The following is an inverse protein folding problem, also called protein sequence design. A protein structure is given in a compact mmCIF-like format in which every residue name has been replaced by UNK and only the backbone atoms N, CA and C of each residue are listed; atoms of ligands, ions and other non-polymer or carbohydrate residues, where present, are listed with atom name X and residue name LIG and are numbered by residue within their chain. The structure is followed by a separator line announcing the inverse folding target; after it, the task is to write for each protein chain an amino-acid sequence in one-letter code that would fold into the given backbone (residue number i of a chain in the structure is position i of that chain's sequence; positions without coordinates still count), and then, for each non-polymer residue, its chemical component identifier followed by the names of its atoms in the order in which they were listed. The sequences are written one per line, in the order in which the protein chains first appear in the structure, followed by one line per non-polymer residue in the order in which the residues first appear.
data_IF_507726739717
#
_entry.id   IF_507726739717
#
_cell.length_a   1.000
_cell.length_b   1.000
_cell.length_c   1.000
_cell.angle_alpha   90.00
_cell.angle_beta   90.00
_cell.angle_gamma   90.00
#
_symmetry.space_group_name_H-M   'P 1'
#
loop_
_entity.id
_entity.type
_entity.pdbx_description
1 polymer ?
#
# COMPACT_ATOMS: atom_id res chain seq x y z
N UNK A 1 47.84 4.47 -36.70
CA UNK A 1 46.66 4.74 -36.99
C UNK A 1 45.57 3.75 -36.21
N UNK A 2 45.00 4.61 -35.38
CA UNK A 2 44.73 3.56 -33.91
C UNK A 2 43.09 3.52 -34.23
N UNK A 3 42.42 2.11 -34.10
CA UNK A 3 40.90 1.74 -34.39
C UNK A 3 40.19 2.25 -33.42
N UNK A 4 39.50 2.81 -33.45
CA UNK A 4 38.10 3.42 -32.86
C UNK A 4 37.11 2.10 -33.09
N UNK A 5 37.10 1.09 -31.70
CA UNK A 5 36.02 0.18 -31.17
C UNK A 5 34.87 1.49 -30.57
N UNK A 6 33.70 1.88 -31.58
CA UNK A 6 32.64 2.25 -30.48
C UNK A 6 31.93 1.22 -30.14
N UNK A 7 32.03 0.69 -28.65
CA UNK A 7 31.43 0.00 -28.11
C UNK A 7 30.16 0.93 -27.50
N UNK A 8 28.97 0.28 -28.43
CA UNK A 8 27.08 0.15 -28.26
C UNK A 8 26.84 -0.11 -26.65
N UNK A 9 26.64 0.61 -25.47
CA UNK A 9 26.31 -0.01 -24.01
C UNK A 9 24.68 0.58 -24.51
N UNK A 10 24.38 -0.61 -25.54
CA UNK A 10 23.12 -0.94 -24.76
C UNK A 10 22.66 -1.18 -23.90
N UNK A 11 21.96 0.04 -22.88
CA UNK A 11 21.62 -0.11 -21.35
C UNK A 11 20.33 -0.63 -21.62
N UNK A 12 20.32 -2.31 -21.52
CA UNK A 12 19.14 -3.22 -21.21
C UNK A 12 18.55 -1.96 -19.57
N UNK A 13 17.57 -1.33 -20.24
CA UNK A 13 16.68 -1.01 -19.14
C UNK A 13 15.88 -2.23 -19.27
N UNK A 14 15.69 -3.13 -18.51
CA UNK A 14 14.91 -3.68 -18.41
C UNK A 14 13.68 -3.37 -17.37
N UNK A 15 12.55 -3.11 -18.36
CA UNK A 15 11.44 -2.24 -18.30
C UNK A 15 10.88 -3.63 -17.07
N UNK A 16 11.16 -3.77 -15.79
CA UNK A 16 10.08 -4.20 -14.98
C UNK A 16 9.00 -4.08 -14.87
N UNK A 17 7.62 -4.57 -15.93
CA UNK A 17 6.54 -4.63 -16.24
C UNK A 17 5.77 -6.13 -15.16
N UNK A 18 4.98 -5.95 -14.64
CA UNK A 18 4.42 -7.03 -14.19
C UNK A 18 3.90 -7.76 -14.94
N UNK A 19 4.50 -9.19 -14.67
CA UNK A 19 4.08 -10.33 -15.13
C UNK A 19 2.76 -10.40 -15.67
N UNK A 20 1.89 -9.99 -14.32
CA UNK A 20 0.73 -10.85 -14.33
C UNK A 20 -0.33 -9.73 -14.00
N UNK A 21 -1.95 -9.07 -14.44
CA UNK A 21 -2.41 -8.36 -13.81
C UNK A 21 -3.31 -9.29 -12.41
N UNK A 22 -3.59 -8.55 -11.46
CA UNK A 22 -3.94 -9.72 -10.21
C UNK A 22 -5.23 -9.35 -10.80
N UNK A 23 -6.00 -10.75 -10.20
CA UNK A 23 -7.17 -11.12 -10.75
C UNK A 23 -8.55 -10.34 -9.74
N UNK A 24 -9.57 -9.93 -10.41
CA UNK A 24 -10.53 -8.95 -9.96
C UNK A 24 -11.57 -9.64 -9.56
N UNK A 25 -11.96 -9.23 -7.53
CA UNK A 25 -13.00 -9.53 -7.09
C UNK A 25 -14.00 -8.83 -6.92
N UNK A 26 -15.14 -9.10 -7.13
CA UNK A 26 -15.97 -8.28 -6.49
C UNK A 26 -16.71 -8.64 -5.21
N UNK A 27 -16.93 -7.64 -4.39
CA UNK A 27 -17.76 -7.99 -3.11
C UNK A 27 -18.89 -6.97 -2.53
N UNK A 28 -19.82 -7.47 -2.66
CA UNK A 28 -20.62 -7.27 -2.00
C UNK A 28 -21.16 -6.17 -0.15
N UNK A 29 -21.34 -5.32 -0.36
CA UNK A 29 -21.60 -4.67 1.27
C UNK A 29 -22.74 -4.97 1.68
N UNK A 30 -23.65 -5.00 0.75
CA UNK A 30 -25.16 -5.58 1.14
C UNK A 30 -25.35 -6.84 1.58
N UNK A 31 -24.04 -8.00 1.63
CA UNK A 31 -24.41 -8.66 2.24
C UNK A 31 -23.72 -9.00 3.77
N UNK A 32 -24.14 -9.66 4.82
CA UNK A 32 -23.37 -9.54 6.48
C UNK A 32 -22.35 -10.27 6.04
N UNK A 33 -21.55 -9.16 6.70
CA UNK A 33 -20.19 -8.81 6.78
C UNK A 33 -18.91 -10.62 6.91
N UNK A 34 -19.56 -11.51 7.76
CA UNK A 34 -19.13 -12.82 7.71
C UNK A 34 -19.55 -13.65 6.44
N UNK A 35 -20.01 -13.02 5.53
CA UNK A 35 -19.87 -13.77 4.14
C UNK A 35 -19.51 -13.08 2.80
N UNK A 36 -19.26 -11.68 3.32
CA UNK A 36 -18.66 -10.89 1.91
C UNK A 36 -17.67 -11.40 1.16
N UNK A 37 -16.14 -12.11 1.59
CA UNK A 37 -15.31 -12.62 1.19
C UNK A 37 -15.36 -14.11 0.90
N UNK A 38 -16.52 -14.54 0.69
CA UNK A 38 -16.90 -15.86 0.24
C UNK A 38 -16.25 -15.81 -1.32
N UNK A 39 -16.77 -14.74 -2.12
CA UNK A 39 -15.62 -14.76 -3.45
C UNK A 39 -14.73 -15.16 -3.63
N UNK A 40 -13.68 -14.47 -2.45
CA UNK A 40 -12.02 -15.28 -2.76
C UNK A 40 -11.86 -16.55 -2.84
N UNK A 41 -12.75 -17.44 -2.51
CA UNK A 41 -12.72 -19.28 -3.19
C UNK A 41 -13.05 -19.34 -4.11
N UNK A 42 -13.15 -18.44 -4.72
CA UNK A 42 -13.31 -18.89 -6.39
C UNK A 42 -12.14 -18.66 -7.40
N UNK A 43 -10.80 -17.68 -6.52
CA UNK A 43 -9.92 -17.13 -6.94
C UNK A 43 -8.68 -18.08 -6.31
N UNK A 44 -8.83 -18.52 -5.32
CA UNK A 44 -7.76 -18.67 -4.48
C UNK A 44 -8.05 -20.14 -4.04
N UNK A 45 -7.47 -21.41 -3.95
CA UNK A 45 -7.09 -22.89 -3.34
C UNK A 45 -6.66 -22.40 -2.08
N UNK A 46 -7.61 -23.18 -0.99
CA UNK A 46 -7.71 -22.62 0.22
C UNK A 46 -6.45 -23.23 1.04
N UNK A 47 -5.77 -24.46 0.32
CA UNK A 47 -4.72 -25.13 1.30
C UNK A 47 -3.58 -23.98 1.05
N UNK A 48 -3.56 -23.49 -0.42
CA UNK A 48 -2.66 -22.40 -0.75
C UNK A 48 -2.78 -21.01 0.27
N UNK A 49 -3.52 -20.49 0.69
CA UNK A 49 -3.68 -19.67 1.34
C UNK A 49 -3.50 -19.96 2.75
N UNK A 50 -3.90 -21.12 3.36
CA UNK A 50 -3.35 -21.79 4.87
C UNK A 50 -1.98 -21.15 4.57
N UNK A 51 -1.03 -22.47 3.76
CA UNK A 51 0.24 -22.30 3.87
C UNK A 51 0.69 -20.75 3.48
N UNK A 52 0.28 -20.06 2.45
CA UNK A 52 1.12 -18.38 2.82
C UNK A 52 0.60 -17.60 4.18
N UNK A 53 -0.43 -17.94 4.43
CA UNK A 53 -0.83 -17.59 5.96
C UNK A 53 0.67 -17.69 7.23
N UNK A 54 0.51 -18.91 6.84
CA UNK A 54 1.47 -20.02 8.53
C UNK A 54 2.96 -19.29 7.92
N UNK A 55 3.18 -18.87 6.44
CA UNK A 55 4.47 -18.83 6.18
C UNK A 55 4.80 -17.07 6.49
N UNK A 56 3.99 -16.35 6.27
CA UNK A 56 3.81 -14.90 6.62
C UNK A 56 3.62 -14.57 8.56
N UNK A 57 3.64 -15.30 8.66
CA UNK A 57 3.20 -15.59 10.45
C UNK A 57 4.52 -15.55 10.61
N UNK A 58 4.87 -17.02 10.50
CA UNK A 58 5.84 -17.84 11.16
C UNK A 58 7.21 -16.84 10.92
N UNK A 59 7.31 -15.81 9.79
CA UNK A 59 8.58 -14.69 9.46
C UNK A 59 8.22 -13.38 10.18
N UNK A 60 6.80 -13.14 10.32
CA UNK A 60 6.95 -11.86 11.04
C UNK A 60 6.91 -11.86 12.38
N UNK A 61 6.27 -12.88 13.01
CA UNK A 61 5.93 -12.79 13.90
C UNK A 61 6.35 -13.95 14.75
N UNK A 62 7.28 -13.23 16.25
CA UNK A 62 8.46 -14.27 16.81
C UNK A 62 6.95 -15.61 17.28
N UNK A 63 7.97 -16.41 17.14
CA UNK A 63 7.01 -17.89 18.24
C UNK A 63 6.53 -17.84 19.65
N UNK A 64 7.21 -16.77 20.38
CA UNK A 64 6.75 -16.75 21.74
C UNK A 64 5.73 -15.98 21.90
N UNK A 65 5.24 -14.97 20.44
CA UNK A 65 4.51 -14.13 21.02
C UNK A 65 2.67 -14.75 19.75
N UNK A 66 3.47 -15.95 19.01
CA UNK A 66 2.62 -16.01 18.48
C UNK A 66 1.75 -17.68 19.66
N UNK A 67 1.88 -18.19 20.35
CA UNK A 67 2.02 -18.93 21.06
C UNK A 67 1.38 -18.45 22.34
N UNK A 68 1.70 -17.82 23.55
CA UNK A 68 1.20 -16.82 24.04
C UNK A 68 0.34 -15.34 23.91
N UNK A 69 0.38 -15.18 22.97
CA UNK A 69 -0.40 -13.74 22.61
C UNK A 69 -2.19 -14.27 22.11
N UNK A 70 -2.28 -15.33 21.97
CA UNK A 70 -3.74 -15.69 21.48
C UNK A 70 -4.80 -15.50 22.53
N UNK A 71 -4.93 -15.76 23.56
CA UNK A 71 -5.84 -15.50 24.28
C UNK A 71 -5.85 -13.41 24.20
N UNK A 72 -4.86 -12.68 24.14
CA UNK A 72 -4.49 -11.50 23.93
C UNK A 72 -5.26 -10.89 22.87
N UNK A 73 -4.93 -11.69 21.60
CA UNK A 73 -5.34 -11.59 20.29
C UNK A 73 -6.85 -11.77 20.12
N UNK A 74 -7.71 -12.74 21.08
CA UNK A 74 -8.68 -12.87 20.76
C UNK A 74 -9.86 -12.09 21.88
N UNK A 75 -8.93 -11.32 22.64
CA UNK A 75 -9.89 -10.10 23.04
C UNK A 75 -9.48 -8.75 22.54
N UNK A 76 -8.96 -8.66 21.92
CA UNK A 76 -8.58 -7.64 20.38
C UNK A 76 -9.53 -7.55 19.84
N UNK A 77 -10.23 -8.95 18.96
CA UNK A 77 -11.15 -9.00 18.39
C UNK A 77 -12.19 -8.43 18.62
N UNK A 78 -12.76 -8.55 20.42
CA UNK A 78 -14.09 -7.96 20.71
C UNK A 78 -14.16 -6.61 20.51
N UNK A 79 -12.45 -5.60 20.67
CA UNK A 79 -12.54 -4.07 20.65
C UNK A 79 -12.83 -3.70 18.62
N UNK A 80 -12.56 -4.70 17.88
CA UNK A 80 -12.76 -4.91 16.26
C UNK A 80 -14.10 -4.56 16.19
N UNK A 81 -14.17 -2.98 15.69
CA UNK A 81 -16.01 -2.41 14.86
C UNK A 81 -15.97 -3.28 13.81
N UNK A 82 -17.45 -3.46 13.92
CA UNK A 82 -18.11 -3.80 12.77
C UNK A 82 -17.80 -2.83 11.29
N UNK A 83 -17.85 -3.19 10.24
CA UNK A 83 -17.81 -5.14 9.94
C UNK A 83 -16.83 -5.70 9.86
N UNK A 84 -15.54 -5.11 10.25
CA UNK A 84 -14.24 -5.66 9.96
C UNK A 84 -14.20 -6.78 11.24
N UNK A 85 -14.80 -6.88 12.35
CA UNK A 85 -14.75 -8.23 13.37
C UNK A 85 -15.51 -9.34 12.80
N UNK A 86 -16.84 -9.00 11.77
CA UNK A 86 -17.62 -10.20 10.98
C UNK A 86 -16.98 -10.62 9.76
N UNK A 87 -16.27 -9.63 9.19
CA UNK A 87 -15.47 -9.92 7.89
C UNK A 87 -14.24 -10.66 8.66
N UNK A 88 -13.34 -10.91 9.40
CA UNK A 88 -12.35 -11.74 10.08
C UNK A 88 -13.01 -13.23 10.35
N UNK A 89 -14.39 -12.93 10.86
CA UNK A 89 -14.66 -14.27 11.83
C UNK A 89 -15.16 -14.96 10.03
N UNK A 90 -15.42 -14.58 8.91
CA UNK A 90 -16.09 -14.95 8.02
C UNK A 90 -14.68 -15.70 7.44
N UNK A 91 -13.93 -15.13 7.38
CA UNK A 91 -12.36 -15.37 6.63
C UNK A 91 -11.91 -16.70 7.44
N UNK A 92 -11.94 -16.38 8.76
CA UNK A 92 -11.30 -17.82 9.63
C UNK A 92 -12.17 -18.87 9.18
N UNK A 93 -13.77 -18.89 9.53
CA UNK A 93 -14.33 -20.06 9.25
C UNK A 93 -13.92 -20.24 7.31
N UNK A 94 -13.81 -19.65 6.45
CA UNK A 94 -13.81 -20.10 4.70
C UNK A 94 -12.17 -21.02 4.75
N UNK A 95 -11.45 -20.35 5.94
CA UNK A 95 -10.35 -21.21 5.73
C UNK A 95 -10.26 -22.30 6.54
N UNK A 96 -10.99 -22.80 7.62
CA UNK A 96 -10.59 -23.34 8.68
C UNK A 96 -9.59 -23.26 9.62
N UNK A 97 -9.21 -22.42 9.76
CA UNK A 97 -7.76 -21.73 10.19
C UNK A 97 -9.09 -21.34 11.44
N UNK A 98 -7.48 -20.73 12.71
CA UNK A 98 -7.75 -20.50 13.68
C UNK A 98 -8.03 -18.47 13.87
N UNK A 99 -9.07 -17.99 14.32
CA UNK A 99 -9.50 -17.03 14.28
C UNK A 99 -8.36 -15.86 14.85
N UNK A 100 -7.62 -16.30 15.90
CA UNK A 100 -6.61 -15.36 16.03
C UNK A 100 -5.51 -15.51 15.13
N UNK A 101 -5.24 -16.57 14.27
CA UNK A 101 -4.24 -16.19 12.82
C UNK A 101 -4.73 -15.29 12.34
N UNK A 102 -6.02 -15.24 11.94
CA UNK A 102 -6.36 -13.97 10.77
C UNK A 102 -6.35 -12.77 11.36
N UNK A 103 -6.62 -12.54 12.98
CA UNK A 103 -6.17 -11.37 13.76
C UNK A 103 -5.13 -11.32 13.50
N UNK A 104 -4.05 -11.79 13.56
CA UNK A 104 -2.68 -11.22 13.74
C UNK A 104 -2.39 -11.15 12.29
N UNK A 105 -2.68 -11.84 10.98
CA UNK A 105 -2.42 -11.33 9.49
C UNK A 105 -3.04 -10.11 9.49
N UNK A 106 -3.91 -9.35 10.08
CA UNK A 106 -4.58 -8.41 9.51
C UNK A 106 -4.01 -7.17 10.18
N UNK A 107 -2.74 -7.49 11.45
CA UNK A 107 -2.20 -6.89 11.99
C UNK A 107 -0.67 -7.00 11.51
N UNK A 108 -0.30 -7.71 11.12
CA UNK A 108 1.51 -7.84 10.59
C UNK A 108 1.72 -7.19 9.81
N UNK A 109 1.19 -6.05 8.71
CA UNK A 109 1.59 -5.42 7.62
C UNK A 109 1.77 -4.02 8.85
N UNK A 110 0.82 -3.45 10.03
CA UNK A 110 1.09 -2.65 10.86
C UNK A 110 2.08 -2.50 12.07
N UNK A 111 2.97 -4.49 12.08
CA UNK A 111 3.68 -4.45 13.22
C UNK A 111 4.90 -3.75 12.53
N UNK A 112 5.19 -2.89 12.77
CA UNK A 112 6.82 -2.05 12.12
C UNK A 112 8.21 -2.55 12.65
N UNK A 113 7.94 -3.00 13.93
CA UNK A 113 9.01 -3.78 14.47
C UNK A 113 8.66 -4.65 15.39
N UNK A 114 8.80 -5.86 15.76
CA UNK A 114 9.35 -6.56 17.02
C UNK A 114 10.14 -6.73 17.61
N UNK A 115 9.71 -6.44 18.76
CA UNK A 115 11.40 -6.82 20.04
C UNK A 115 11.59 -8.14 19.60
N UNK A 116 12.42 -8.46 19.22
CA UNK A 116 13.19 -10.24 19.73
C UNK A 116 14.82 -9.82 20.56
N UNK A 117 14.11 -10.01 21.30
CA UNK A 117 15.64 -10.27 22.53
C UNK A 117 15.88 -8.16 23.15
N UNK A 118 17.28 -8.31 22.91
CA UNK A 118 17.61 -6.99 23.30
C UNK A 118 17.64 -5.89 21.92
N UNK A 119 17.15 -6.04 20.49
CA UNK A 119 16.88 -5.42 19.53
C UNK A 119 15.26 -5.88 19.03
N UNK A 120 15.56 -4.69 18.30
CA UNK A 120 14.20 -4.48 17.53
C UNK A 120 14.46 -5.19 16.04
N UNK A 121 13.47 -6.06 15.55
CA UNK A 121 13.65 -6.57 14.39
C UNK A 121 12.77 -5.36 13.14
N UNK A 122 13.30 -4.62 12.64
CA UNK A 122 12.36 -4.21 11.64
C UNK A 122 11.95 -4.74 10.66
N UNK A 123 10.53 -5.36 10.53
CA UNK A 123 10.16 -5.78 8.93
C UNK A 123 10.39 -4.65 7.91
N UNK A 124 11.57 -4.75 7.18
CA UNK A 124 11.35 -3.70 6.37
C UNK A 124 10.17 -3.54 5.12
N UNK A 125 9.40 -3.00 4.98
CA UNK A 125 8.49 -2.68 4.34
C UNK A 125 8.53 -1.08 3.64
N UNK A 126 8.59 -1.02 2.20
CA UNK A 126 9.00 0.41 1.86
C UNK A 126 7.70 0.56 0.64
N UNK A 127 7.40 1.48 0.76
CA UNK A 127 6.49 1.80 -0.68
C UNK A 127 6.70 3.32 -1.75
N UNK A 128 6.87 3.40 -2.78
CA UNK A 128 7.15 5.03 -3.42
C UNK A 128 5.71 5.13 -4.03
N UNK A 129 5.06 6.51 -3.50
CA UNK A 129 3.72 6.84 -3.95
C UNK A 129 4.09 8.20 -4.65
N UNK A 130 3.76 8.21 -5.99
CA UNK A 130 3.96 9.41 -6.59
C UNK A 130 2.07 10.05 -7.05
N UNK A 131 2.32 11.32 -6.44
CA UNK A 131 0.72 11.88 -7.44
C UNK A 131 1.09 13.20 -8.18
N UNK A 132 0.92 13.12 -9.26
CA UNK A 132 1.51 13.81 -10.45
C UNK A 132 -0.09 14.93 -11.39
N UNK A 133 0.72 15.99 -12.13
CA UNK A 133 -0.07 16.98 -12.56
C UNK A 133 -0.16 16.87 -14.06
N UNK A 134 0.07 16.65 -15.16
CA UNK A 134 0.18 17.48 -16.69
C UNK A 134 -0.32 18.69 -16.84
N UNK A 135 0.30 18.89 -18.41
CA UNK A 135 -0.17 20.25 -18.29
C UNK A 135 -1.81 20.54 -18.53
N UNK A 136 -2.47 19.54 -19.12
CA UNK A 136 -3.63 19.36 -19.55
C UNK A 136 -4.69 19.49 -18.02
N UNK A 137 -4.25 19.22 -17.07
CA UNK A 137 -4.63 19.48 -15.64
C UNK A 137 -5.64 18.22 -14.78
N UNK A 138 -4.52 17.10 -15.98
CA UNK A 138 -5.18 15.12 -15.58
C UNK A 138 -4.11 15.40 -14.29
N UNK A 139 -4.66 14.30 -13.11
CA UNK A 139 -3.85 13.88 -11.92
C UNK A 139 -3.89 12.64 -12.51
N UNK A 140 -2.58 12.25 -12.37
CA UNK A 140 -1.99 10.65 -11.95
C UNK A 140 -1.46 10.48 -10.79
N UNK A 141 -1.94 9.42 -10.22
CA UNK A 141 -1.50 8.77 -9.28
C UNK A 141 -1.02 6.90 -9.38
N UNK A 142 0.09 6.92 -8.65
CA UNK A 142 0.78 5.57 -8.62
C UNK A 142 1.46 4.80 -7.41
N UNK A 143 1.95 3.73 -7.46
CA UNK A 143 2.54 3.13 -6.34
C UNK A 143 3.13 2.29 -6.29
N UNK A 144 4.23 1.79 -5.65
CA UNK A 144 4.61 0.21 -5.84
C UNK A 144 4.86 0.14 -4.28
N UNK A 145 4.57 -1.08 -3.62
CA UNK A 145 4.29 -1.54 -2.68
C UNK A 145 5.17 -2.63 -2.31
N UNK A 146 6.38 -2.79 -1.35
CA UNK A 146 7.05 -4.12 -1.27
C UNK A 146 7.52 -4.52 0.04
N UNK A 147 7.17 -5.42 -0.40
CA UNK A 147 7.48 -6.28 0.93
C UNK A 147 8.25 -7.73 1.13
N UNK A 148 9.17 -8.44 2.05
CA UNK A 148 10.39 -9.47 2.05
C UNK A 148 9.23 -10.92 1.96
N UNK A 149 8.34 -10.74 1.51
CA UNK A 149 7.56 -11.93 1.49
C UNK A 149 6.73 -12.46 0.01
N UNK A 150 7.74 -12.86 -0.62
CA UNK A 150 6.80 -13.53 -2.22
C UNK A 150 5.98 -13.92 -2.76
N UNK A 151 5.07 -14.75 -1.51
CA UNK A 151 4.26 -15.32 -1.25
C UNK A 151 3.00 -14.25 -1.81
N UNK A 152 2.83 -12.86 -1.21
CA UNK A 152 2.30 -11.88 -1.55
C UNK A 152 1.95 -11.38 -2.64
N UNK A 153 2.67 -11.62 -3.64
CA UNK A 153 2.91 -11.36 -5.10
C UNK A 153 1.59 -12.09 -5.65
N UNK A 154 1.46 -13.45 -5.41
CA UNK A 154 0.07 -14.10 -6.10
C UNK A 154 -1.11 -14.48 -5.15
N UNK A 155 -1.03 -13.53 -4.05
CA UNK A 155 -1.91 -13.01 -3.33
C UNK A 155 -3.20 -11.92 -3.41
N UNK A 156 -2.11 -11.16 -4.67
CA UNK A 156 -2.58 -10.00 -4.39
C UNK A 156 -3.94 -10.18 -5.56
N UNK A 157 -4.99 -9.20 -5.11
CA UNK A 157 -6.18 -9.42 -5.73
C UNK A 157 -7.05 -7.52 -5.91
N UNK A 158 -7.50 -7.29 -6.93
CA UNK A 158 -8.05 -5.73 -7.21
C UNK A 158 -9.60 -6.10 -6.42
N UNK A 159 -10.26 -5.40 -5.64
CA UNK A 159 -11.04 -5.51 -5.04
C UNK A 159 -12.19 -4.57 -5.28
N UNK A 160 -13.31 -5.17 -6.00
CA UNK A 160 -14.20 -3.55 -5.67
C UNK A 160 -15.51 -3.80 -5.15
N UNK A 161 -15.43 -2.96 -4.09
CA UNK A 161 -16.81 -2.85 -3.23
C UNK A 161 -18.04 -2.53 -3.37
N UNK A 162 -19.20 -3.29 -3.51
CA UNK A 162 -20.23 -2.89 -4.30
C UNK A 162 -21.28 -2.25 -2.91
N UNK A 163 -22.39 -1.52 -3.46
CA UNK A 163 -23.71 -1.25 -2.68
C UNK A 163 -24.70 -0.49 -2.62
N UNK A 164 -25.76 -1.73 -2.55
CA UNK A 164 -27.22 -1.72 -3.97
C UNK A 164 -26.65 -1.37 -4.96
N UNK A 165 -25.83 -2.44 -5.37
CA UNK A 165 -25.25 -2.03 -6.83
C UNK A 165 -24.21 -1.04 -7.23
N UNK A 166 -23.85 -0.59 -6.73
CA UNK A 166 -23.15 0.93 -6.84
C UNK A 166 -21.50 0.52 -6.10
N UNK A 167 -20.47 1.01 -7.33
CA UNK A 167 -19.26 0.96 -6.28
C UNK A 167 -19.01 1.87 -5.09
N UNK A 168 -18.64 1.66 -4.34
CA UNK A 168 -18.98 2.05 -3.12
C UNK A 168 -17.84 3.81 -2.91
N UNK A 169 -18.26 4.83 -2.44
CA UNK A 169 -17.34 6.01 -2.19
C UNK A 169 -18.38 6.61 -0.90
N UNK A 170 -16.73 6.32 0.37
CA UNK A 170 -17.01 7.20 1.26
C UNK A 170 -17.42 8.26 1.76
N UNK A 171 -16.09 9.17 0.36
CA UNK A 171 -15.83 10.22 0.27
C UNK A 171 -16.66 11.38 -0.59
N UNK A 172 -17.19 12.43 -0.53
CA UNK A 172 -18.02 12.94 -1.71
C UNK A 172 -17.03 13.81 -2.62
N UNK A 173 -15.55 14.00 -2.55
CA UNK A 173 -14.75 14.44 -3.32
C UNK A 173 -13.15 14.40 -2.88
N UNK A 174 -12.01 15.26 -3.49
CA UNK A 174 -11.49 15.02 -2.59
C UNK A 174 -10.72 15.77 -1.96
N UNK A 175 -11.65 16.79 -1.46
CA UNK A 175 -11.81 17.66 -0.37
C UNK A 175 -11.66 17.04 1.01
N UNK A 176 -13.51 16.39 0.99
CA UNK A 176 -13.81 15.44 1.95
C UNK A 176 -12.82 14.51 2.50
N UNK A 177 -11.84 13.35 1.18
CA UNK A 177 -11.23 12.47 1.00
C UNK A 177 -10.09 13.24 2.16
N UNK A 178 -9.33 14.01 1.99
CA UNK A 178 -7.99 14.87 2.19
C UNK A 178 -8.53 15.13 4.13
N UNK A 179 -9.73 15.64 4.18
CA UNK A 179 -10.27 15.80 5.34
C UNK A 179 -10.48 15.22 6.32
N UNK A 180 -11.23 13.75 6.05
CA UNK A 180 -11.21 12.51 6.93
C UNK A 180 -10.07 11.77 6.99
N UNK A 181 -9.17 11.83 6.17
CA UNK A 181 -7.74 10.99 6.06
C UNK A 181 -6.75 11.89 6.80
N UNK A 182 -7.15 13.11 7.44
CA UNK A 182 -6.31 14.33 7.85
C UNK A 182 -6.72 13.89 9.39
N UNK A 183 -8.18 13.90 10.05
CA UNK A 183 -8.69 13.75 11.09
C UNK A 183 -9.30 12.64 11.49
N UNK A 184 -9.57 11.65 11.08
CA UNK A 184 -9.99 10.80 11.75
C UNK A 184 -8.61 10.02 12.61
N UNK A 185 -8.92 9.60 13.78
CA UNK A 185 -8.05 9.30 15.06
C UNK A 185 -7.20 7.50 14.57
N UNK A 186 -6.07 7.10 14.24
CA UNK A 186 -5.45 6.36 13.96
C UNK A 186 -4.44 5.38 14.87
N UNK A 187 -3.97 4.07 14.98
CA UNK A 187 -3.37 3.01 16.00
C UNK A 187 -2.07 4.07 15.41
N UNK A 188 -1.28 3.77 14.48
CA UNK A 188 0.30 4.39 13.90
C UNK A 188 0.59 5.24 13.23
N UNK A 189 1.69 6.06 12.82
CA UNK A 189 1.80 6.82 12.09
C UNK A 189 2.20 6.17 10.77
N UNK A 190 1.55 7.20 9.60
CA UNK A 190 1.04 7.00 8.32
C UNK A 190 1.48 8.05 7.31
N UNK A 191 1.68 7.56 6.00
CA UNK A 191 1.29 8.41 4.92
C UNK A 191 0.58 8.14 3.78
N UNK A 192 -0.63 9.32 3.70
CA UNK A 192 -1.41 9.18 2.44
C UNK A 192 -1.22 9.86 1.98
N UNK A 193 -1.27 9.47 0.15
CA UNK A 193 -1.42 9.97 -1.12
C UNK A 193 -2.84 10.19 -1.76
N UNK A 194 -2.96 11.04 -2.06
CA UNK A 194 -4.39 11.52 -2.47
C UNK A 194 -4.52 11.89 -4.23
N UNK A 195 -5.18 11.86 -4.81
CA UNK A 195 -5.43 12.14 -6.12
C UNK A 195 -6.79 12.34 -6.20
N UNK A 196 -7.37 13.56 -6.52
CA UNK A 196 -8.85 13.96 -7.36
C UNK A 196 -8.39 13.84 -8.50
N UNK A 197 -9.62 14.18 -9.26
CA UNK A 197 -9.86 14.42 -10.65
C UNK A 197 -10.32 15.46 -11.14
N UNK A 198 -9.70 16.84 -10.70
CA UNK A 198 -9.47 18.02 -11.01
C UNK A 198 -8.27 18.73 -10.65
N UNK A 199 -7.84 19.74 -11.49
CA UNK A 199 -6.37 20.27 -11.46
C UNK A 199 -6.15 20.88 -9.91
N UNK A 200 -5.21 20.99 -9.66
CA UNK A 200 -4.57 20.94 -8.44
C UNK A 200 -4.95 19.91 -7.45
N UNK A 201 -5.76 18.80 -7.50
CA UNK A 201 -6.72 18.26 -6.76
C UNK A 201 -5.49 16.59 -6.41
N UNK A 202 -3.88 17.28 -5.50
CA UNK A 202 -3.42 15.85 -5.18
C UNK A 202 -2.22 16.13 -4.08
N UNK A 203 -1.95 15.61 -3.34
CA UNK A 203 -1.69 15.75 -1.97
C UNK A 203 -1.09 14.54 -1.00
N UNK A 204 -0.08 14.94 -0.20
CA UNK A 204 0.73 14.02 0.76
C UNK A 204 0.22 14.44 1.97
N UNK A 205 -0.36 13.40 3.27
CA UNK A 205 -1.04 14.18 4.20
C UNK A 205 0.22 12.84 5.26
N UNK A 206 1.26 13.80 5.76
CA UNK A 206 1.80 12.75 6.87
C UNK A 206 1.19 13.05 8.29
N UNK A 207 0.88 11.62 8.45
CA UNK A 207 0.22 11.75 9.74
C UNK A 207 0.51 11.10 11.04
N UNK A 208 0.05 11.58 12.13
CA UNK A 208 0.11 11.02 13.47
C UNK A 208 -0.87 10.34 13.59
N UNK A 209 -1.06 10.03 15.14
CA UNK A 209 -2.28 9.19 15.51
C UNK A 209 -3.48 10.57 15.75
N UNK A 210 -3.42 11.18 15.75
CA UNK A 210 -4.36 12.05 16.55
C UNK A 210 -4.78 13.38 15.39
N UNK A 211 -4.07 13.68 14.29
CA UNK A 211 -3.84 14.41 13.60
C UNK A 211 -2.69 14.25 12.00
N UNK A 212 -2.67 15.28 11.28
CA UNK A 212 -1.26 15.42 10.19
C UNK A 212 -0.78 16.40 11.19
N UNK A 213 0.84 15.67 10.84
CA UNK A 213 1.86 16.74 10.82
C UNK A 213 2.19 17.41 9.86
N UNK A 214 2.05 17.30 8.82
CA UNK A 214 1.87 18.35 7.79
C UNK A 214 0.63 17.90 6.44
N UNK A 215 0.54 18.71 5.59
CA UNK A 215 -0.27 18.17 4.08
C UNK A 215 0.31 19.21 3.46
N UNK A 216 0.92 18.09 2.28
CA UNK A 216 1.96 18.49 1.39
C UNK A 216 1.10 19.08 0.05
N UNK A 217 0.10 19.86 -0.70
CA UNK A 217 -0.71 19.94 -1.78
C UNK A 217 0.33 19.53 -2.73
N UNK A 218 -0.33 19.45 -4.07
CA UNK A 218 0.32 19.88 -5.33
C UNK A 218 0.67 21.25 -5.32
N UNK A 219 1.55 22.05 -6.07
CA UNK A 219 1.59 23.50 -5.93
C UNK A 219 2.03 23.60 -7.98
N UNK A 220 1.41 23.42 -8.81
CA UNK A 220 1.77 23.39 -9.90
C UNK A 220 1.95 25.03 -10.22
N UNK A 221 1.24 25.85 -9.35
CA UNK A 221 1.84 27.49 -9.99
C UNK A 221 3.05 27.76 -9.83
N UNK A 222 3.77 27.14 -8.45
CA UNK A 222 5.34 27.23 -8.50
C UNK A 222 6.17 26.05 -9.03
N UNK A 223 5.74 25.03 -10.02
CA UNK A 223 6.22 24.06 -10.65
C UNK A 223 6.64 22.69 -9.54
N UNK A 224 5.65 22.73 -8.37
CA UNK A 224 5.14 21.39 -7.64
C UNK A 224 4.02 20.76 -8.81
N UNK A 225 4.30 20.07 -9.70
CA UNK A 225 3.21 19.27 -10.32
C UNK A 225 3.74 17.96 -9.92
N UNK A 226 4.23 17.75 -9.13
CA UNK A 226 4.61 16.15 -8.60
C UNK A 226 4.72 16.64 -7.09
N UNK A 227 4.25 15.17 -6.50
CA UNK A 227 5.09 14.64 -5.04
C UNK A 227 5.14 13.17 -5.27
N UNK A 228 6.49 12.93 -4.15
CA UNK A 228 6.68 11.50 -3.98
C UNK A 228 7.47 11.66 -2.60
N UNK A 229 6.37 10.25 -1.95
CA UNK A 229 6.10 10.23 -0.76
C UNK A 229 7.06 8.78 -0.99
N UNK A 230 8.12 8.29 0.03
CA UNK A 230 8.33 6.82 0.85
C UNK A 230 7.90 6.59 2.06
N UNK A 231 9.20 6.50 3.01
CA UNK A 231 9.09 6.26 4.34
C UNK A 231 9.73 7.41 5.28
N UNK A 232 9.43 8.25 5.06
CA UNK A 232 10.28 9.10 5.84
C UNK A 232 9.62 10.69 5.95
N UNK A 233 9.93 11.87 6.32
CA UNK A 233 9.37 12.78 6.39
C UNK A 233 9.69 13.68 5.15
N UNK A 234 8.95 14.31 4.50
CA UNK A 234 9.23 15.41 3.27
C UNK A 234 10.28 16.24 3.51
N UNK A 235 10.07 17.13 4.52
CA UNK A 235 11.06 18.08 5.38
C UNK A 235 12.59 17.44 5.99
N UNK A 236 13.01 16.26 5.59
CA UNK A 236 14.07 15.63 6.57
C UNK A 236 14.91 15.02 5.21
N UNK A 237 16.11 15.17 5.28
CA UNK A 237 17.02 13.97 4.57
C UNK A 237 16.49 12.36 4.74
N UNK A 238 16.26 11.94 3.66
CA UNK A 238 16.49 10.10 3.85
C UNK A 238 17.52 9.71 4.51
N UNK A 239 17.42 8.44 4.90
CA UNK A 239 18.45 7.77 5.36
C UNK A 239 19.53 7.67 4.14
N UNK A 240 20.50 7.68 4.95
CA UNK A 240 21.83 7.30 3.86
C UNK A 240 21.86 6.10 2.90
N UNK A 241 21.52 4.58 2.86
CA UNK A 241 20.67 4.00 2.51
C UNK A 241 19.69 3.55 1.49
N UNK A 242 18.79 4.68 1.61
CA UNK A 242 17.83 4.75 1.03
C UNK A 242 17.55 5.73 0.37
N UNK A 243 17.96 5.40 -1.30
CA UNK A 243 17.46 6.60 -2.60
C UNK A 243 16.35 6.59 -3.38
N UNK A 244 15.37 5.62 -2.83
CA UNK A 244 13.92 5.54 -3.60
C UNK A 244 13.54 6.97 -3.83
N UNK A 245 13.27 7.87 -2.72
CA UNK A 245 12.85 9.40 -3.17
C UNK A 245 13.75 10.34 -4.19
N UNK A 246 14.98 10.29 -3.88
CA UNK A 246 15.89 10.73 -5.07
C UNK A 246 15.58 9.95 -6.65
N UNK A 247 15.60 8.96 -6.32
CA UNK A 247 15.30 8.00 -7.88
C UNK A 247 14.34 8.48 -8.75
N UNK A 248 13.24 8.39 -7.91
CA UNK A 248 11.86 8.77 -8.35
C UNK A 248 11.95 10.47 -8.66
N UNK A 249 12.40 10.97 -7.65
CA UNK A 249 12.19 12.44 -8.21
C UNK A 249 13.05 12.77 -9.89
N UNK A 250 14.52 11.88 -9.54
CA UNK A 250 14.82 12.33 -10.64
C UNK A 250 14.90 11.78 -12.32
N UNK A 251 13.98 10.70 -12.11
CA UNK A 251 12.78 10.03 -13.11
C UNK A 251 12.33 11.19 -13.60
N UNK A 252 11.24 11.67 -12.57
CA UNK A 252 9.71 12.34 -12.87
C UNK A 252 10.50 13.40 -13.56
N UNK A 253 11.73 14.21 -12.83
CA UNK A 253 12.38 15.68 -13.47
C UNK A 253 12.82 15.03 -14.96
N UNK A 254 13.17 14.08 -15.31
CA UNK A 254 13.78 13.20 -16.56
C UNK A 254 12.66 13.27 -17.89
N UNK A 255 11.60 12.33 -16.99
CA UNK A 255 10.29 12.62 -17.86
C UNK A 255 9.51 13.58 -18.16
N UNK A 256 9.60 15.14 -17.30
CA UNK A 256 8.87 16.56 -17.31
C UNK A 256 7.57 16.58 -17.45
N UNK A 257 6.45 17.58 -16.81
CA UNK A 257 5.12 17.68 -17.18
C UNK A 257 4.45 17.23 -18.36
N UNK A 258 5.24 17.71 -19.40
CA UNK A 258 4.59 17.46 -20.60
C UNK A 258 4.25 15.93 -21.59
N UNK A 259 5.20 15.01 -20.29
CA UNK A 259 5.09 13.44 -20.77
C UNK A 259 4.69 12.39 -20.04
N UNK A 260 4.31 13.53 -18.77
CA UNK A 260 3.58 12.11 -17.69
C UNK A 260 2.48 11.85 -18.04
N UNK A 261 2.64 10.47 -17.48
CA UNK A 261 1.57 9.30 -17.86
C UNK A 261 1.29 8.16 -17.47
N UNK A 262 0.26 7.20 -16.89
CA UNK A 262 0.78 6.17 -16.20
C UNK A 262 1.73 5.32 -16.91
N UNK A 263 2.60 5.30 -17.94
CA UNK A 263 3.24 4.15 -17.98
C UNK A 263 4.69 4.85 -17.61
N UNK A 264 4.81 6.52 -17.97
CA UNK A 264 6.18 7.03 -17.38
C UNK A 264 5.88 7.00 -16.02
N UNK A 265 4.73 6.89 -15.05
CA UNK A 265 4.74 7.10 -13.90
C UNK A 265 4.95 5.48 -13.08
N UNK A 266 4.85 4.70 -14.39
CA UNK A 266 5.05 3.39 -13.30
C UNK A 266 6.31 3.02 -13.45
N UNK A 267 6.84 3.68 -14.83
CA UNK A 267 8.61 3.59 -14.56
C UNK A 267 9.64 4.54 -13.55
N UNK A 268 8.82 5.16 -13.18
CA UNK A 268 9.38 6.17 -12.32
C UNK A 268 9.17 5.88 -10.72
N UNK A 269 8.02 5.17 -10.73
CA UNK A 269 7.69 4.42 -9.30
C UNK A 269 8.67 2.80 -9.06
N UNK A 270 9.34 2.17 -10.37
CA UNK A 270 9.82 1.12 -10.20
C UNK A 270 11.62 1.29 -9.92
N UNK A 271 11.80 2.67 -10.04
CA UNK A 271 13.47 3.18 -10.46
C UNK A 271 14.03 2.92 -8.50
#
# INVERSE_FOLDING_TARGET
MMRAVVLLLLGLVASCRAEFAPPTVNISLDEDPELRWAPLLKVFDVEYLKKAAAEVIDTTVPKWVHQLGKPIVMVLEKYMPQPYAGEIRGLASYLGGDLADVVILNFAYEISAVKVKSSYACVPRFCTSIVAQDKNGHVYHGRNLDYPHPVLRNLTVNVVFHKNGKTLEEAEDFQDAVMRLSKIPIITGVYYIVGGVKAGEGAVITRDRTGPADIWPLDTLYGGWYRVETNFDHWLPPPARDHRREAANKALNATGQDHINLDTLYEASTD
#
